data_IF_781579285458
#
_entry.id   IF_781579285458
#
_cell.length_a   1.000
_cell.length_b   1.000
_cell.length_c   1.000
_cell.angle_alpha   90.00
_cell.angle_beta   90.00
_cell.angle_gamma   90.00
#
_symmetry.space_group_name_H-M   'P 1'
#
loop_
_entity.id
_entity.type
_entity.pdbx_description
1 polymer ?
#
# COMPACT_ATOMS: atom_id res chain seq x y z
N UNK A 1 -24.47 62.38 -2.25
CA UNK A 1 -23.94 61.28 -3.27
C UNK A 1 -22.43 61.50 -3.36
N UNK A 2 -21.64 60.38 -3.34
CA UNK A 2 -21.02 59.91 -3.88
C UNK A 2 -20.68 58.08 -4.17
N UNK A 3 -20.51 57.82 -5.23
CA UNK A 3 -21.21 56.36 -5.62
C UNK A 3 -19.65 55.75 -5.41
N UNK A 4 -20.28 54.34 -4.72
CA UNK A 4 -18.69 53.36 -5.05
C UNK A 4 -17.78 53.21 -6.09
N UNK A 5 -17.31 52.89 -4.49
CA UNK A 5 -15.46 51.90 -4.70
C UNK A 5 -15.68 50.74 -3.78
N UNK A 6 -16.85 49.89 -3.66
CA UNK A 6 -16.88 48.90 -3.25
C UNK A 6 -17.01 47.81 -4.59
N UNK A 7 -15.81 47.54 -4.57
CA UNK A 7 -15.56 46.21 -6.08
C UNK A 7 -14.19 46.19 -6.45
N UNK A 8 -13.73 45.43 -6.64
CA UNK A 8 -12.21 45.13 -6.73
C UNK A 8 -11.25 44.69 -5.90
N UNK A 9 -11.26 44.07 -4.60
CA UNK A 9 -10.45 43.04 -4.22
C UNK A 9 -11.08 41.66 -3.49
N UNK A 10 -11.76 41.03 -4.60
CA UNK A 10 -12.44 39.75 -4.65
C UNK A 10 -12.00 38.73 -5.53
N UNK A 11 -11.10 38.23 -6.14
CA UNK A 11 -10.37 37.89 -7.27
C UNK A 11 -8.82 36.93 -7.20
N UNK A 12 -8.49 36.65 -5.83
CA UNK A 12 -6.94 36.32 -5.91
C UNK A 12 -7.04 34.66 -4.84
N UNK A 13 -7.59 34.13 -5.26
CA UNK A 13 -7.92 32.91 -3.98
C UNK A 13 -7.98 31.58 -4.91
N UNK A 14 -8.30 31.34 -6.00
CA UNK A 14 -8.17 30.53 -6.68
C UNK A 14 -7.14 29.67 -7.76
N UNK A 15 -5.95 29.66 -7.11
CA UNK A 15 -5.31 28.86 -8.16
C UNK A 15 -4.32 27.78 -7.65
N UNK A 16 -5.02 27.10 -6.14
CA UNK A 16 -4.60 25.97 -6.13
C UNK A 16 -5.24 24.86 -6.30
N UNK A 17 -5.15 25.17 -7.53
CA UNK A 17 -5.02 23.33 -8.33
C UNK A 17 -4.05 23.00 -7.95
N UNK A 18 -4.22 22.39 -6.80
CA UNK A 18 -3.04 21.49 -6.81
C UNK A 18 -2.68 19.85 -7.72
N UNK A 19 -1.44 20.07 -8.69
CA UNK A 19 -1.04 18.43 -9.33
C UNK A 19 -1.98 17.78 -7.90
N UNK A 20 -3.05 16.81 -8.63
CA UNK A 20 -3.52 15.71 -8.58
C UNK A 20 -2.38 14.63 -8.88
N UNK A 21 -0.73 14.86 -8.12
CA UNK A 21 -0.11 13.64 -7.99
C UNK A 21 -0.61 12.55 -7.51
N UNK A 22 -0.79 11.61 -7.41
CA UNK A 22 -1.27 10.47 -6.69
C UNK A 22 -0.52 10.94 -5.48
N UNK A 23 -1.41 10.91 -4.17
CA UNK A 23 -0.93 11.50 -3.11
C UNK A 23 0.06 9.77 -2.20
N UNK A 24 0.65 10.30 -1.21
CA UNK A 24 1.10 9.28 -0.86
C UNK A 24 -0.51 8.62 0.48
N UNK A 25 -0.50 7.05 0.65
CA UNK A 25 -0.99 7.07 1.28
C UNK A 25 -0.49 5.69 1.98
N UNK A 26 -1.04 5.65 3.65
CA UNK A 26 -1.14 4.77 4.75
C UNK A 26 -2.08 3.73 4.78
N UNK A 27 -2.34 2.49 4.76
CA UNK A 27 -3.55 1.52 5.15
C UNK A 27 -3.39 0.71 6.08
N UNK A 28 -3.20 0.58 7.23
CA UNK A 28 -3.59 -0.10 8.94
C UNK A 28 -3.89 -1.44 8.50
N UNK A 29 -2.94 -2.22 8.51
CA UNK A 29 -3.27 -4.01 8.20
C UNK A 29 -4.07 -4.41 9.48
N UNK A 30 -2.70 -4.08 10.49
CA UNK A 30 -3.39 -4.75 12.12
C UNK A 30 -2.84 -3.37 12.84
N UNK A 31 -2.19 -3.76 14.48
CA UNK A 31 -1.64 -2.92 15.18
C UNK A 31 -0.41 -2.64 14.63
N UNK A 32 0.21 -4.07 14.24
CA UNK A 32 1.66 -3.82 13.93
C UNK A 32 2.36 -3.35 12.59
N UNK A 33 1.55 -3.74 11.73
CA UNK A 33 1.73 -3.28 10.33
C UNK A 33 1.09 -2.55 9.59
N UNK A 34 1.27 -1.95 8.11
CA UNK A 34 0.70 -0.93 7.52
C UNK A 34 1.35 -1.31 6.24
N UNK A 35 0.31 -0.92 5.23
CA UNK A 35 0.42 -1.04 3.39
C UNK A 35 0.69 0.56 3.36
N UNK A 36 1.77 0.86 2.63
CA UNK A 36 2.17 2.45 2.19
C UNK A 36 2.13 2.09 1.09
N UNK A 37 1.87 3.02 0.84
CA UNK A 37 2.10 4.11 -1.04
C UNK A 37 3.18 5.03 -0.70
N UNK A 38 4.76 5.21 -1.18
CA UNK A 38 4.92 6.78 -1.46
C UNK A 38 5.43 7.58 -2.52
N UNK A 39 4.89 6.61 -3.68
CA UNK A 39 4.76 7.45 -4.95
C UNK A 39 3.73 6.62 -5.40
N UNK A 40 3.37 6.93 -7.15
CA UNK A 40 2.18 6.03 -7.80
C UNK A 40 2.93 4.36 -8.07
N UNK A 41 4.17 4.19 -7.74
CA UNK A 41 5.11 2.39 -8.28
C UNK A 41 5.65 2.51 -7.37
N UNK A 42 5.51 2.93 -6.00
CA UNK A 42 6.13 2.01 -4.53
C UNK A 42 5.29 2.18 -4.12
N UNK A 43 5.09 0.73 -3.60
CA UNK A 43 3.95 -0.29 -2.62
C UNK A 43 5.37 -1.32 -1.85
N UNK A 44 4.79 -1.02 -0.07
CA UNK A 44 5.07 -1.55 0.75
C UNK A 44 4.52 -2.14 1.85
N UNK A 45 4.92 -3.20 2.76
CA UNK A 45 4.20 -3.40 3.73
C UNK A 45 5.71 -3.04 4.68
N UNK A 46 4.96 -1.98 5.90
CA UNK A 46 5.96 -1.21 6.96
C UNK A 46 5.44 -2.21 8.32
N UNK A 47 6.34 -1.96 9.27
CA UNK A 47 6.25 -1.73 11.01
C UNK A 47 5.57 -0.12 10.99
N UNK A 48 4.51 -0.61 11.72
CA UNK A 48 3.71 0.59 12.39
C UNK A 48 3.97 1.94 13.06
N UNK A 49 5.91 1.50 13.96
CA UNK A 49 6.14 1.69 14.89
C UNK A 49 7.37 2.91 14.74
N UNK A 50 8.30 2.08 13.72
CA UNK A 50 9.45 2.84 13.41
C UNK A 50 9.35 3.04 11.67
N UNK A 51 8.69 2.42 10.91
CA UNK A 51 8.53 2.96 9.52
C UNK A 51 9.06 1.57 9.14
N UNK A 52 9.95 0.58 9.53
CA UNK A 52 10.75 -0.36 8.72
C UNK A 52 10.11 -1.21 7.94
N UNK A 53 10.87 -1.52 6.51
CA UNK A 53 9.98 -2.43 5.67
C UNK A 53 10.44 -3.78 6.19
N UNK A 54 9.11 -4.38 6.24
CA UNK A 54 8.73 -5.88 6.38
C UNK A 54 8.39 -6.32 5.21
N UNK A 55 8.31 -6.08 3.85
CA UNK A 55 8.13 -6.67 2.66
C UNK A 55 8.78 -5.05 2.01
N UNK A 56 10.08 -5.17 1.36
CA UNK A 56 10.62 -3.97 0.79
C UNK A 56 9.90 -3.04 -0.23
N UNK A 57 9.94 -1.97 -1.07
CA UNK A 57 9.11 -1.81 -2.39
C UNK A 57 9.50 -2.79 -3.22
N UNK A 58 8.33 -2.08 -4.38
CA UNK A 58 7.72 -2.86 -5.57
C UNK A 58 6.68 -4.17 -5.65
N UNK A 59 6.34 -4.13 -4.54
CA UNK A 59 5.19 -5.15 -4.00
C UNK A 59 4.04 -4.17 -5.64
N UNK A 60 3.53 -5.86 -6.75
CA UNK A 60 3.13 -5.54 -7.25
C UNK A 60 1.36 -5.94 -7.54
N UNK A 61 1.02 -7.36 -6.33
CA UNK A 61 0.10 -7.45 -5.96
C UNK A 61 0.25 -7.60 -4.18
N UNK A 62 -1.01 -7.74 -3.61
CA UNK A 62 -1.09 -7.82 -1.89
C UNK A 62 -2.44 -7.71 -1.41
N UNK A 63 -2.53 -8.63 -0.89
CA UNK A 63 -4.11 -9.03 -0.21
C UNK A 63 -3.97 -8.86 1.28
N UNK A 64 -4.99 -8.83 1.66
CA UNK A 64 -4.81 -9.26 3.05
C UNK A 64 -6.03 -9.43 4.15
N UNK A 65 -6.18 -10.55 5.14
CA UNK A 65 -7.65 -10.45 5.89
C UNK A 65 -7.01 -10.46 7.45
N UNK A 66 -7.91 -10.56 8.63
CA UNK A 66 -7.73 -10.53 9.97
C UNK A 66 -6.39 -11.87 10.20
N UNK A 67 -5.91 -12.33 9.49
CA UNK A 67 -5.14 -13.84 9.51
C UNK A 67 -3.22 -14.16 9.08
N UNK A 68 -3.95 -13.04 7.39
CA UNK A 68 -2.46 -13.37 7.20
C UNK A 68 -2.57 -11.97 6.07
N UNK A 69 -1.38 -12.03 5.59
CA UNK A 69 -0.86 -10.69 4.45
C UNK A 69 -0.47 -11.71 3.66
N UNK A 70 -0.96 -11.66 2.41
CA UNK A 70 -0.36 -12.13 0.97
C UNK A 70 0.37 -10.90 0.27
N UNK A 71 1.24 -11.41 -0.60
CA UNK A 71 2.01 -10.29 -0.92
C UNK A 71 2.93 -10.85 -2.17
N UNK A 72 2.82 -10.36 -3.47
CA UNK A 72 3.90 -10.59 -4.82
C UNK A 72 4.92 -9.19 -5.11
N UNK A 73 6.09 -9.41 -5.20
CA UNK A 73 6.87 -8.16 -5.76
C UNK A 73 7.59 -9.17 -6.73
N UNK A 74 7.83 -7.62 -7.68
CA UNK A 74 8.40 -7.55 -8.93
C UNK A 74 9.62 -6.37 -8.90
N UNK A 75 10.86 -7.80 -9.05
CA UNK A 75 12.06 -6.17 -9.08
C UNK A 75 13.14 -6.80 -10.17
N UNK A 76 12.86 -6.27 -11.81
CA UNK A 76 13.73 -6.92 -12.65
C UNK A 76 13.41 -8.04 -13.31
N UNK A 77 13.72 -9.25 -12.72
CA UNK A 77 13.45 -10.36 -13.68
C UNK A 77 12.70 -11.17 -12.46
N UNK A 78 13.63 -11.00 -11.49
CA UNK A 78 12.84 -11.69 -9.71
C UNK A 78 11.26 -11.61 -10.07
N UNK A 79 10.80 -12.58 -9.33
CA UNK A 79 9.37 -12.91 -8.80
C UNK A 79 9.08 -13.23 -7.26
N UNK A 80 9.18 -12.76 -6.71
CA UNK A 80 8.80 -13.43 -5.02
C UNK A 80 7.66 -13.29 -4.44
N UNK A 81 7.50 -14.08 -3.18
CA UNK A 81 6.11 -14.00 -3.00
C UNK A 81 6.31 -14.48 -1.21
N UNK A 82 5.22 -13.82 -0.74
CA UNK A 82 5.56 -13.46 0.73
C UNK A 82 3.86 -14.13 1.34
N UNK A 83 3.92 -14.90 2.69
CA UNK A 83 2.86 -15.00 3.28
C UNK A 83 2.97 -14.76 4.87
N UNK A 84 2.68 -13.94 5.30
CA UNK A 84 3.03 -12.72 6.59
C UNK A 84 1.58 -13.75 7.50
N UNK A 85 2.11 -14.23 8.49
CA UNK A 85 1.19 -14.92 10.04
C UNK A 85 0.83 -13.84 10.38
N UNK A 86 -0.22 -13.20 10.76
CA UNK A 86 -0.43 -12.14 11.68
C UNK A 86 -0.58 -12.23 13.22
N UNK A 87 -1.13 -13.42 13.37
CA UNK A 87 -1.58 -14.32 14.51
C UNK A 87 -0.31 -14.95 15.56
N UNK A 88 0.60 -15.32 14.61
CA UNK A 88 1.94 -16.07 15.04
C UNK A 88 3.03 -14.92 14.95
N UNK A 89 2.58 -13.67 14.05
CA UNK A 89 3.79 -13.09 13.78
C UNK A 89 5.07 -13.53 12.89
N UNK A 90 4.74 -14.48 12.00
CA UNK A 90 5.71 -15.30 11.18
C UNK A 90 5.62 -15.18 9.86
N UNK A 91 7.04 -14.11 9.35
CA UNK A 91 6.86 -13.45 7.97
C UNK A 91 7.77 -15.05 7.61
N UNK A 92 7.15 -15.40 6.38
CA UNK A 92 7.35 -16.78 5.29
C UNK A 92 7.74 -16.20 3.99
N UNK A 93 8.97 -15.40 4.03
CA UNK A 93 9.27 -14.90 2.66
C UNK A 93 10.58 -14.25 2.54
N UNK A 94 11.34 -14.06 1.30
CA UNK A 94 10.74 -14.18 0.33
C UNK A 94 11.14 -15.61 -0.47
N UNK A 95 9.69 -16.33 -1.14
CA UNK A 95 9.20 -17.44 -1.56
C UNK A 95 9.36 -17.48 -3.19
N UNK A 96 9.65 -18.53 -3.73
CA UNK A 96 8.94 -18.91 -5.20
C UNK A 96 7.58 -19.47 -5.18
N UNK A 97 7.24 -19.28 -6.41
CA UNK A 97 6.05 -19.17 -7.00
C UNK A 97 5.29 -20.69 -6.18
N UNK A 98 6.20 -22.04 -6.56
CA UNK A 98 6.40 -22.95 -6.18
C UNK A 98 5.63 -23.28 -4.52
N UNK A 99 6.43 -22.94 -3.85
CA UNK A 99 7.12 -22.79 -2.24
C UNK A 99 5.80 -22.07 -2.01
N UNK A 100 4.94 -20.83 -2.54
CA UNK A 100 4.12 -19.95 -1.79
C UNK A 100 2.79 -20.56 -2.27
N UNK A 101 2.86 -21.26 -3.37
CA UNK A 101 1.55 -22.14 -3.54
C UNK A 101 1.55 -23.21 -2.88
N UNK A 102 2.49 -24.18 -2.29
CA UNK A 102 2.49 -25.16 -1.08
C UNK A 102 2.25 -24.37 -0.02
N UNK A 103 3.02 -23.61 0.18
CA UNK A 103 2.67 -22.74 1.96
C UNK A 103 1.35 -22.48 1.89
N UNK A 104 0.70 -21.81 1.13
CA UNK A 104 -0.76 -21.34 0.95
C UNK A 104 -1.37 -22.62 1.01
N UNK A 105 -1.62 -23.87 0.13
CA UNK A 105 -2.26 -25.29 0.20
C UNK A 105 -1.84 -25.58 1.67
N UNK A 106 -0.58 -25.85 2.49
CA UNK A 106 -0.41 -26.29 3.86
C UNK A 106 -1.25 -25.41 4.59
N UNK A 107 -1.24 -24.32 4.71
CA UNK A 107 -2.05 -23.08 5.82
C UNK A 107 -3.46 -23.17 5.07
N UNK A 108 -4.37 -23.82 4.31
CA UNK A 108 -5.34 -23.32 3.84
C UNK A 108 -5.48 -21.73 3.91
N UNK A 109 -5.28 -21.02 3.06
CA UNK A 109 -5.20 -19.99 2.88
C UNK A 109 -5.84 -20.04 1.11
N UNK A 110 -7.78 -19.66 1.44
CA UNK A 110 -7.80 -19.24 0.32
C UNK A 110 -8.23 -17.59 -0.52
N UNK A 111 -7.21 -17.18 0.36
CA UNK A 111 -7.33 -15.89 -0.38
C UNK A 111 -6.41 -15.13 -1.30
N UNK A 112 -6.79 -14.77 -2.50
CA UNK A 112 -6.32 -14.16 -3.62
C UNK A 112 -5.40 -13.05 -3.75
N UNK A 113 -4.33 -13.05 -4.50
CA UNK A 113 -3.57 -11.78 -4.79
C UNK A 113 -4.29 -11.09 -5.57
N UNK A 114 -4.48 -9.53 -5.23
CA UNK A 114 -5.18 -8.48 -6.14
C UNK A 114 -3.85 -7.63 -6.78
N UNK A 115 -4.36 -7.06 -7.36
CA UNK A 115 -3.48 -5.69 -8.15
C UNK A 115 -3.37 -4.70 -7.05
N UNK A 116 -2.23 -3.83 -6.56
CA UNK A 116 -2.07 -3.05 -5.74
C UNK A 116 -2.76 -1.40 -5.86
N UNK A 117 -3.02 -1.33 -7.72
CA UNK A 117 -4.08 -0.52 -7.93
C UNK A 117 -5.69 -0.48 -7.76
N UNK A 118 -5.84 -1.66 -7.47
CA UNK A 118 -7.46 -1.83 -6.85
C UNK A 118 -7.26 -1.45 -5.41
N UNK A 119 -6.46 -1.18 -4.52
CA UNK A 119 -6.28 -1.17 -3.67
C UNK A 119 -6.31 0.63 -3.36
N UNK A 120 -7.44 0.64 -2.34
CA UNK A 120 -7.78 2.12 -2.09
C UNK A 120 -8.30 2.33 -0.24
N UNK A 121 -7.49 3.10 -0.30
CA UNK A 121 -7.94 3.71 1.07
C UNK A 121 -9.29 4.19 1.54
#
# INVERSE_FOLDING_TARGET
>A
MKLTTKMIMILLVVVLSGCNGATDYVIPINSNLEFGRTNPSTYSINYRDDGQFVIEPTISEVNWDDSYVIAKREHNSDVEYWIIDLKDEVNYGPLSKEAYLKRKEKMNIEMELKSVDDIKP
#
